data_IF_472505273633
#
_entry.id   IF_472505273633
#
_cell.length_a   1.000
_cell.length_b   1.000
_cell.length_c   1.000
_cell.angle_alpha   90.00
_cell.angle_beta   90.00
_cell.angle_gamma   90.00
#
_symmetry.space_group_name_H-M   'P 1'
#
loop_
_entity.id
_entity.type
_entity.pdbx_description
1 polymer ?
#
# COMPACT_ATOMS: atom_id res chain seq x y z
N UNK A 1 19.46 2.87 6.62
CA UNK A 1 17.99 3.12 8.06
C UNK A 1 17.27 3.88 7.08
N UNK A 2 15.82 3.46 7.12
CA UNK A 2 15.06 3.88 6.70
C UNK A 2 14.26 5.23 6.92
N UNK A 3 14.23 6.15 6.69
CA UNK A 3 13.83 7.55 7.09
C UNK A 3 12.56 7.34 8.12
N UNK A 4 12.55 8.11 9.09
CA UNK A 4 10.84 8.01 9.56
C UNK A 4 10.08 9.43 9.93
N UNK A 5 9.21 9.01 9.70
CA UNK A 5 8.73 10.25 9.49
C UNK A 5 8.68 11.84 10.73
N UNK A 6 8.65 10.62 11.94
CA UNK A 6 8.93 11.79 13.08
C UNK A 6 10.47 12.61 12.50
N UNK A 7 11.00 12.67 11.59
CA UNK A 7 12.58 12.87 11.70
C UNK A 7 12.42 14.08 10.65
N UNK A 8 11.04 14.33 10.02
CA UNK A 8 10.39 15.18 8.77
C UNK A 8 10.02 16.60 9.60
N UNK A 9 11.06 17.78 8.91
CA UNK A 9 10.69 19.13 9.69
C UNK A 9 9.44 19.46 9.46
N UNK A 10 8.62 18.96 8.08
CA UNK A 10 7.07 19.73 7.49
C UNK A 10 6.53 18.77 9.31
N UNK A 11 6.59 17.67 9.30
CA UNK A 11 5.96 16.83 9.82
C UNK A 11 5.37 17.35 11.66
N UNK A 12 6.92 17.45 11.75
CA UNK A 12 7.13 18.16 13.31
C UNK A 12 6.26 19.55 13.52
N UNK A 13 6.54 20.17 12.40
CA UNK A 13 5.56 21.90 12.21
C UNK A 13 4.16 21.38 12.52
N UNK A 14 3.32 20.61 11.41
CA UNK A 14 2.31 20.29 11.46
C UNK A 14 1.93 19.48 12.50
N UNK A 15 2.82 18.79 13.03
CA UNK A 15 2.24 18.75 14.64
C UNK A 15 2.02 19.58 16.10
N UNK A 16 2.97 21.10 15.67
CA UNK A 16 2.59 22.08 16.24
C UNK A 16 1.68 22.64 16.03
N UNK A 17 0.60 22.39 15.06
CA UNK A 17 -0.41 22.98 14.78
C UNK A 17 -1.72 22.94 15.60
N UNK A 18 -2.14 23.88 16.29
CA UNK A 18 -3.21 24.03 17.37
C UNK A 18 -4.51 23.42 16.35
N UNK A 19 -4.76 24.15 15.18
CA UNK A 19 -6.08 24.13 14.38
C UNK A 19 -5.48 23.69 12.98
N UNK A 20 -6.54 23.23 12.58
CA UNK A 20 -6.55 22.18 11.20
C UNK A 20 -5.52 23.46 10.09
N UNK A 21 -4.53 23.14 9.15
CA UNK A 21 -3.90 23.93 8.08
C UNK A 21 -5.26 24.30 7.46
N UNK A 22 -4.70 25.74 6.79
CA UNK A 22 -5.55 26.02 5.43
C UNK A 22 -5.11 25.77 4.52
N UNK A 23 -5.74 25.56 3.73
CA UNK A 23 -5.82 25.33 2.12
C UNK A 23 -5.53 23.74 1.79
N UNK A 24 -6.04 22.65 2.95
CA UNK A 24 -5.83 21.47 3.17
C UNK A 24 -7.15 20.59 2.33
N UNK A 25 -6.97 19.71 1.64
CA UNK A 25 -8.03 19.40 0.79
C UNK A 25 -8.68 18.63 1.18
N UNK A 26 -10.06 18.00 1.31
CA UNK A 26 -10.71 16.62 1.64
C UNK A 26 -9.86 15.12 1.80
N UNK A 27 -10.14 14.57 2.58
CA UNK A 27 -10.10 12.87 2.76
C UNK A 27 -10.13 12.30 1.14
N UNK A 28 -8.81 11.70 0.95
CA UNK A 28 -9.21 11.11 -0.81
C UNK A 28 -10.13 9.82 -0.32
N UNK A 29 -10.54 8.78 -1.24
CA UNK A 29 -11.39 7.73 -1.26
C UNK A 29 -10.65 6.73 -1.78
N UNK A 30 -10.64 5.69 -1.49
CA UNK A 30 -10.21 4.20 -2.19
C UNK A 30 -10.78 3.75 -3.12
N UNK A 31 -10.63 2.62 -4.06
CA UNK A 31 -11.41 2.29 -5.35
C UNK A 31 -12.83 1.51 -4.53
N UNK A 32 -12.98 1.89 -3.62
CA UNK A 32 -14.06 0.75 -3.03
C UNK A 32 -14.81 2.38 -2.07
N UNK A 33 -14.79 3.43 -2.35
CA UNK A 33 -15.17 4.65 -1.71
C UNK A 33 -14.88 5.11 -0.17
N UNK A 34 -14.03 4.38 0.37
CA UNK A 34 -13.51 4.43 1.82
C UNK A 34 -12.86 5.22 1.93
N UNK A 35 -12.61 6.08 2.45
CA UNK A 35 -11.73 7.31 3.01
C UNK A 35 -10.33 6.68 3.77
N UNK A 36 -9.55 8.09 2.76
CA UNK A 36 -7.99 7.25 3.01
C UNK A 36 -7.66 8.16 4.39
N UNK A 37 -7.20 7.63 5.11
CA UNK A 37 -6.48 8.29 6.70
C UNK A 37 -4.53 7.90 6.62
N UNK A 38 -4.00 9.02 5.95
CA UNK A 38 -2.84 8.64 6.09
C UNK A 38 -1.95 8.82 7.67
N UNK A 39 -0.99 7.76 7.67
CA UNK A 39 -0.02 8.10 8.47
C UNK A 39 0.52 9.29 9.18
N UNK A 40 0.07 9.48 10.57
CA UNK A 40 0.71 10.82 11.03
C UNK A 40 -0.62 11.72 11.26
N UNK A 41 -1.77 11.80 10.32
CA UNK A 41 -2.80 12.62 9.90
C UNK A 41 -3.44 12.90 11.88
N UNK A 42 -3.60 13.72 11.67
CA UNK A 42 -4.03 14.37 13.34
C UNK A 42 -5.55 15.31 13.05
N UNK A 43 -5.43 16.05 12.17
CA UNK A 43 -6.79 16.71 11.72
C UNK A 43 -7.84 15.95 11.08
N UNK A 44 -9.24 15.93 11.02
CA UNK A 44 -10.84 15.98 10.12
C UNK A 44 -10.48 16.47 9.02
N UNK A 45 -10.64 16.00 8.13
CA UNK A 45 -10.70 16.41 6.55
C UNK A 45 -11.79 15.83 5.80
N UNK A 46 -13.07 15.41 6.67
CA UNK A 46 -13.78 14.95 6.34
C UNK A 46 -14.72 16.07 5.30
N UNK A 47 -15.01 16.01 4.50
CA UNK A 47 -16.04 16.73 3.46
C UNK A 47 -17.59 16.57 3.80
N UNK A 48 -18.14 17.42 4.39
CA UNK A 48 -19.82 17.27 5.01
C UNK A 48 -20.67 17.86 4.03
N UNK A 49 -20.40 17.89 2.52
CA UNK A 49 -20.94 18.20 1.78
C UNK A 49 -21.42 17.15 1.05
N UNK A 50 -22.59 16.82 1.00
CA UNK A 50 -23.97 15.65 0.15
C UNK A 50 -23.35 16.05 -1.12
N UNK A 51 -23.05 15.22 -2.18
CA UNK A 51 -22.91 15.15 -3.77
C UNK A 51 -24.00 16.20 -4.22
N UNK A 52 -25.43 16.07 -3.66
CA UNK A 52 -26.41 16.93 -4.75
C UNK A 52 -26.09 18.64 -3.81
N UNK A 53 -25.33 18.99 -2.51
CA UNK A 53 -24.90 20.16 -1.89
C UNK A 53 -23.33 20.87 -3.06
N UNK A 54 -22.39 19.91 -3.15
CA UNK A 54 -21.76 20.32 -3.68
C UNK A 54 -22.62 20.54 -5.21
N UNK A 55 -22.96 20.21 -6.37
CA UNK A 55 -23.39 20.39 -6.99
C UNK A 55 -24.82 21.77 -7.11
N UNK A 56 -25.07 22.25 -5.97
CA UNK A 56 -25.70 23.09 -5.69
C UNK A 56 -24.67 24.86 -5.33
N UNK A 57 -23.63 24.27 -5.33
CA UNK A 57 -22.65 25.26 -4.72
C UNK A 57 -21.96 25.26 -5.57
N UNK A 58 -21.52 24.65 -6.51
CA UNK A 58 -21.17 24.94 -8.07
C UNK A 58 -22.14 25.35 -9.02
N UNK A 59 -23.49 25.20 -8.60
CA UNK A 59 -23.84 26.59 -9.47
C UNK A 59 -24.23 27.52 -9.14
N UNK A 60 -23.81 27.76 -7.97
CA UNK A 60 -24.43 28.92 -7.41
C UNK A 60 -22.78 29.98 -7.19
N UNK A 61 -21.61 29.25 -7.48
CA UNK A 61 -20.45 29.53 -7.25
C UNK A 61 -19.63 29.83 -6.28
N UNK A 62 -20.55 28.91 -4.59
CA UNK A 62 -20.39 28.57 -3.48
C UNK A 62 -19.02 27.61 -3.83
N UNK A 63 -18.13 27.67 -2.33
CA UNK A 63 -17.41 26.70 -2.16
C UNK A 63 -17.95 25.24 -1.86
N UNK A 64 -17.57 24.28 -3.47
CA UNK A 64 -17.82 23.02 -2.85
C UNK A 64 -16.90 22.12 -2.08
N UNK A 65 -16.54 22.68 -1.06
CA UNK A 65 -15.80 21.56 0.37
C UNK A 65 -16.37 22.77 1.33
N UNK A 66 -16.97 21.52 2.21
CA UNK A 66 -17.07 21.91 3.43
C UNK A 66 -16.45 21.10 4.81
N UNK A 67 -15.47 21.49 4.84
CA UNK A 67 -15.07 20.43 5.75
C UNK A 67 -15.49 20.34 7.31
N UNK A 68 -15.11 19.20 8.19
CA UNK A 68 -15.66 19.21 9.49
C UNK A 68 -15.27 20.61 10.52
N UNK A 69 -16.68 20.69 11.22
CA UNK A 69 -16.18 21.79 11.93
C UNK A 69 -15.07 21.35 13.18
N UNK A 70 -14.92 20.45 13.18
CA UNK A 70 -13.80 19.80 14.26
C UNK A 70 -12.32 20.09 13.70
N UNK A 71 -11.82 21.65 14.27
CA UNK A 71 -10.78 22.21 13.86
C UNK A 71 -9.90 22.00 14.17
N UNK A 72 -10.07 21.22 15.66
CA UNK A 72 -8.72 21.03 17.03
C UNK A 72 -7.95 19.80 16.59
N UNK A 73 -6.77 19.94 16.72
CA UNK A 73 -5.55 18.81 16.87
C UNK A 73 -6.22 17.83 17.19
N UNK A 74 -6.22 16.30 16.95
CA UNK A 74 -6.15 15.22 17.76
C UNK A 74 -4.89 14.55 18.26
N UNK A 75 -4.63 14.10 19.57
CA UNK A 75 -3.42 14.07 19.86
C UNK A 75 -2.90 12.76 19.20
N UNK A 76 -3.51 11.90 18.29
CA UNK A 76 -3.02 10.68 17.63
C UNK A 76 -3.79 10.50 16.74
N UNK A 77 -3.62 10.00 15.24
CA UNK A 77 -4.26 9.12 14.20
C UNK A 77 -5.29 8.58 14.87
N UNK A 78 -5.02 7.40 15.70
CA UNK A 78 -5.97 6.70 16.18
C UNK A 78 -7.21 7.32 16.42
N UNK A 79 -7.22 8.42 17.76
CA UNK A 79 -8.09 8.94 17.90
C UNK A 79 -9.14 9.67 16.66
N UNK A 80 -8.37 10.22 15.69
CA UNK A 80 -8.83 10.66 14.46
C UNK A 80 -10.02 9.81 14.15
N UNK A 81 -8.73 8.68 13.55
CA UNK A 81 -10.13 7.61 12.96
C UNK A 81 -11.39 6.85 13.87
N UNK A 82 -11.01 7.12 15.29
CA UNK A 82 -12.15 6.67 16.13
C UNK A 82 -13.28 7.59 15.70
N UNK A 83 -12.98 9.18 15.85
CA UNK A 83 -14.16 10.53 15.63
C UNK A 83 -14.52 10.24 13.76
N UNK A 84 -13.83 9.87 13.48
CA UNK A 84 -14.69 9.74 11.88
C UNK A 84 -15.63 8.08 11.89
N UNK A 85 -14.97 7.51 12.48
CA UNK A 85 -16.25 6.10 12.61
C UNK A 85 -17.09 6.55 13.63
N UNK A 86 -17.26 7.40 14.46
CA UNK A 86 -18.34 7.19 15.85
C UNK A 86 -18.60 8.56 15.49
N UNK A 87 -18.08 9.50 14.78
CA UNK A 87 -18.88 10.48 14.62
C UNK A 87 -19.50 11.09 13.25
N UNK A 88 -18.90 10.95 12.41
CA UNK A 88 -18.91 10.90 11.06
C UNK A 88 -19.51 9.47 10.67
N UNK A 89 -19.35 8.35 11.04
CA UNK A 89 -19.88 6.91 10.67
C UNK A 89 -19.79 6.88 9.41
N UNK A 90 -18.46 7.24 8.76
CA UNK A 90 -17.67 6.88 7.35
C UNK A 90 -16.95 5.59 7.50
N UNK A 91 -16.99 4.73 6.21
CA UNK A 91 -15.71 3.78 6.10
C UNK A 91 -14.06 4.21 6.07
N UNK A 92 -14.15 3.76 6.75
CA UNK A 92 -12.30 4.11 6.50
C UNK A 92 -11.50 2.77 5.87
N UNK A 93 -10.93 3.25 5.09
CA UNK A 93 -9.85 2.20 4.63
C UNK A 93 -8.90 1.38 5.34
N UNK A 94 -8.67 0.27 5.26
CA UNK A 94 -8.06 -0.76 6.31
C UNK A 94 -6.62 -0.31 6.42
N UNK A 95 -6.17 0.39 7.60
CA UNK A 95 -4.54 0.19 8.57
C UNK A 95 -4.55 -1.26 8.04
N UNK A 96 -3.16 -1.76 6.92
CA UNK A 96 -2.25 -2.53 6.86
C UNK A 96 -1.18 -2.83 8.31
N UNK A 97 -1.58 -4.09 9.22
CA UNK A 97 -0.65 -4.49 10.00
C UNK A 97 0.82 -4.14 9.82
N UNK A 98 1.53 -3.73 10.84
CA UNK A 98 2.96 -3.92 10.17
C UNK A 98 3.81 -2.38 10.15
N UNK A 99 5.28 -2.38 10.06
CA UNK A 99 5.34 -1.30 9.98
C UNK A 99 5.32 -0.35 8.23
N UNK A 100 5.43 0.67 8.45
CA UNK A 100 4.76 1.54 6.99
C UNK A 100 6.11 1.36 5.78
N UNK A 101 6.19 0.79 5.19
CA UNK A 101 7.57 1.08 3.59
C UNK A 101 8.33 2.20 3.67
N UNK A 102 9.66 2.16 3.48
CA UNK A 102 9.96 3.22 2.94
C UNK A 102 9.55 4.28 1.87
N UNK A 103 8.91 4.22 1.13
CA UNK A 103 7.82 4.56 0.20
C UNK A 103 6.84 5.30 0.58
N UNK A 104 6.01 4.80 1.28
CA UNK A 104 4.76 5.27 2.40
C UNK A 104 5.37 6.65 3.30
N UNK A 105 6.61 6.06 3.95
CA UNK A 105 7.12 7.41 4.83
C UNK A 105 7.37 8.73 4.19
N UNK A 106 8.36 7.94 2.57
CA UNK A 106 8.50 9.10 1.78
C UNK A 106 7.54 10.25 1.09
N UNK A 107 6.44 9.76 0.80
CA UNK A 107 5.13 9.44 0.34
C UNK A 107 4.10 10.69 1.97
N UNK A 108 4.13 10.34 2.77
CA UNK A 108 3.47 10.69 3.65
C UNK A 108 4.46 12.43 4.14
N UNK A 109 5.64 12.28 3.81
CA UNK A 109 7.13 13.10 4.52
C UNK A 109 6.31 14.30 2.97
N UNK A 110 6.45 13.91 1.99
CA UNK A 110 6.05 15.20 1.05
C UNK A 110 4.61 15.66 0.81
N UNK A 111 3.50 15.07 1.52
CA UNK A 111 2.17 15.43 1.78
C UNK A 111 2.25 16.68 2.78
N UNK A 112 3.01 16.28 3.96
CA UNK A 112 3.45 17.49 5.45
C UNK A 112 3.89 18.51 4.71
N UNK A 113 5.13 18.39 3.46
CA UNK A 113 5.65 19.40 3.35
C UNK A 113 4.56 20.40 2.32
N UNK A 114 3.90 19.84 1.55
CA UNK A 114 3.03 20.35 0.34
C UNK A 114 2.08 20.87 1.31
N UNK A 115 1.60 20.09 2.65
CA UNK A 115 0.55 20.75 3.38
C UNK A 115 0.99 22.27 3.88
N UNK A 116 1.76 22.17 4.68
CA UNK A 116 2.82 23.31 5.52
C UNK A 116 3.15 24.15 4.57
N UNK A 117 3.60 24.57 2.96
CA UNK A 117 3.89 25.44 2.32
C UNK A 117 2.64 26.06 1.88
N UNK A 118 1.07 25.24 1.50
CA UNK A 118 0.12 25.55 1.62
C UNK A 118 -0.28 26.22 2.63
N UNK A 119 -0.37 26.10 4.02
CA UNK A 119 -0.48 26.89 4.88
C UNK A 119 0.07 28.12 5.31
N UNK A 120 1.27 27.75 5.11
CA UNK A 120 2.21 29.35 5.35
C UNK A 120 1.52 30.17 4.15
N UNK A 121 1.15 29.72 3.12
CA UNK A 121 0.60 30.84 1.51
C UNK A 121 -0.45 31.26 2.01
N UNK A 122 -1.90 30.51 2.66
CA UNK A 122 -2.68 31.61 2.81
C UNK A 122 -2.41 31.77 4.19
N UNK A 123 -1.64 31.34 5.26
CA UNK A 123 -1.33 32.40 6.28
C UNK A 123 -1.11 33.63 5.67
N UNK A 124 -0.41 34.25 4.82
CA UNK A 124 0.35 35.35 4.85
C UNK A 124 -0.31 35.67 3.67
N UNK A 125 -1.48 35.54 3.07
CA UNK A 125 -2.55 36.31 2.09
C UNK A 125 -3.39 36.36 3.03
N UNK A 126 -3.82 35.34 4.09
CA UNK A 126 -4.61 36.00 4.93
C UNK A 126 -4.09 37.32 5.70
N UNK A 127 -3.22 37.60 6.16
CA UNK A 127 -2.35 38.65 6.91
C UNK A 127 -2.00 40.34 5.73
N UNK A 128 -2.19 39.64 4.55
CA UNK A 128 -1.85 40.57 3.50
C UNK A 128 -3.39 41.07 2.88
N UNK A 129 -4.44 40.30 3.39
CA UNK A 129 -6.06 40.22 2.65
C UNK A 129 -5.65 40.51 1.16
N UNK A 130 -4.90 39.44 0.56
CA UNK A 130 -5.27 38.92 -0.98
C UNK A 130 -5.91 37.64 -0.64
N UNK A 131 -6.86 37.42 -1.70
CA UNK A 131 -7.56 36.24 -2.27
C UNK A 131 -6.45 35.42 -2.43
N UNK A 132 -6.79 34.36 -2.29
CA UNK A 132 -5.40 32.98 -2.52
C UNK A 132 -6.90 32.23 -3.38
N UNK A 133 -6.27 32.12 -4.84
CA UNK A 133 -6.97 31.45 -5.71
C UNK A 133 -6.54 29.77 -5.51
N UNK A 134 -8.33 29.03 -5.20
CA UNK A 134 -8.52 27.84 -4.58
C UNK A 134 -7.77 26.59 -5.27
N UNK A 135 -7.33 26.06 -4.89
CA UNK A 135 -6.65 24.30 -5.06
C UNK A 135 -6.34 24.49 -6.46
N UNK A 136 -4.98 24.31 -6.50
CA UNK A 136 -4.44 23.93 -7.59
C UNK A 136 -4.43 21.88 -7.27
N UNK A 137 -4.58 21.71 -8.49
CA UNK A 137 -4.50 19.88 -8.06
C UNK A 137 -3.29 19.11 -8.18
N UNK A 138 -2.85 19.70 -7.02
CA UNK A 138 -1.40 19.30 -6.72
C UNK A 138 -1.42 17.80 -6.04
N UNK A 139 -0.99 17.08 -7.13
CA UNK A 139 -0.62 15.21 -6.60
C UNK A 139 -0.31 15.24 -5.22
N UNK A 140 0.69 16.31 -4.74
CA UNK A 140 1.41 16.16 -3.42
C UNK A 140 0.38 16.31 -2.27
N UNK A 141 -0.74 16.78 -2.13
CA UNK A 141 -1.51 17.30 -1.81
C UNK A 141 -2.58 15.93 -1.17
N UNK A 142 -2.47 15.26 -2.06
CA UNK A 142 -3.61 14.28 -1.88
C UNK A 142 -3.36 13.12 -0.69
N UNK A 143 -4.01 12.75 -0.22
CA UNK A 143 -3.57 11.99 0.63
C UNK A 143 -2.81 10.23 0.91
N UNK A 144 -1.48 10.66 1.43
CA UNK A 144 -0.86 9.35 0.89
C UNK A 144 -1.74 7.98 0.95
N UNK A 145 -1.55 6.97 0.45
CA UNK A 145 -2.34 5.80 0.39
C UNK A 145 -1.26 4.73 1.44
N UNK A 146 -1.38 4.10 1.91
CA UNK A 146 -0.83 2.75 2.58
C UNK A 146 -1.19 2.05 1.76
N UNK A 147 -0.49 1.52 1.06
CA UNK A 147 -0.49 0.04 -0.05
C UNK A 147 -0.90 -1.39 0.62
N UNK A 148 -1.68 -1.85 0.30
CA UNK A 148 -2.01 -3.50 0.65
C UNK A 148 -0.14 -3.89 -0.11
N UNK A 149 0.31 -4.50 1.27
CA UNK A 149 1.77 -5.39 0.70
C UNK A 149 1.38 -6.36 -0.40
N UNK A 150 2.49 -6.05 -1.28
CA UNK A 150 1.83 -6.89 -2.57
C UNK A 150 2.20 -8.73 -1.90
N UNK A 151 1.42 -8.84 -2.09
CA UNK A 151 1.69 -11.10 -2.02
C UNK A 151 3.02 -11.19 -2.75
N UNK A 152 3.98 -11.72 -1.98
CA UNK A 152 5.50 -11.78 -2.49
C UNK A 152 5.13 -13.14 -3.56
N UNK A 153 4.65 -12.36 -4.57
CA UNK A 153 4.89 -13.04 -6.36
C UNK A 153 6.14 -14.06 -5.54
N UNK A 154 5.96 -15.57 -5.81
CA UNK A 154 6.57 -16.43 -5.59
C UNK A 154 7.98 -16.12 -6.87
N UNK A 155 8.80 -16.37 -6.83
CA UNK A 155 10.26 -15.92 -7.71
C UNK A 155 9.28 -17.42 -8.43
N UNK A 156 9.07 -17.81 -9.68
CA UNK A 156 8.54 -18.46 -10.41
C UNK A 156 9.92 -18.81 -11.05
N UNK A 157 10.80 -20.17 -10.84
CA UNK A 157 11.62 -20.68 -11.25
C UNK A 157 11.02 -20.86 -12.47
N UNK A 158 11.93 -21.07 -13.99
CA UNK A 158 12.28 -20.37 -14.89
C UNK A 158 11.45 -22.37 -15.78
N UNK A 159 10.95 -22.90 -16.20
CA UNK A 159 10.46 -23.67 -17.08
C UNK A 159 11.99 -24.73 -17.61
N UNK A 160 12.10 -25.93 -17.90
CA UNK A 160 12.85 -26.84 -17.99
C UNK A 160 13.15 -26.61 -19.72
N UNK A 161 14.10 -26.06 -19.87
CA UNK A 161 14.15 -25.67 -21.53
C UNK A 161 14.58 -26.97 -22.28
N UNK A 162 13.92 -27.73 -23.45
CA UNK A 162 13.39 -28.34 -24.38
C UNK A 162 13.89 -28.00 -25.73
N UNK A 163 14.03 -28.66 -26.39
CA UNK A 163 15.02 -28.52 -27.73
C UNK A 163 13.40 -28.95 -28.38
N UNK A 164 13.60 -28.87 -30.21
CA UNK A 164 12.76 -29.25 -30.75
C UNK A 164 12.49 -30.63 -31.12
N UNK A 165 12.95 -31.66 -30.62
CA UNK A 165 12.57 -32.87 -30.42
C UNK A 165 11.78 -33.59 -28.99
N UNK A 166 12.00 -32.48 -28.30
CA UNK A 166 11.00 -32.54 -26.84
C UNK A 166 11.84 -32.74 -26.26
N UNK A 167 13.21 -33.15 -26.21
CA UNK A 167 14.70 -33.46 -25.48
C UNK A 167 15.07 -32.39 -24.57
N UNK A 168 15.14 -32.44 -23.68
CA UNK A 168 15.94 -31.34 -21.95
C UNK A 168 17.41 -30.57 -22.98
N UNK A 169 17.21 -29.50 -23.13
CA UNK A 169 18.24 -28.43 -23.53
C UNK A 169 18.85 -28.52 -22.15
N UNK A 170 20.25 -29.55 -22.17
CA UNK A 170 20.58 -29.01 -20.69
C UNK A 170 21.93 -28.36 -20.94
N UNK A 171 22.00 -27.41 -22.18
CA UNK A 171 23.40 -26.77 -22.50
C UNK A 171 22.44 -25.42 -21.96
N UNK A 172 21.28 -24.67 -22.20
CA UNK A 172 21.01 -24.02 -22.04
C UNK A 172 20.03 -23.87 -20.55
N UNK A 173 19.90 -25.24 -20.20
CA UNK A 173 19.71 -25.09 -18.92
C UNK A 173 21.06 -24.32 -17.56
N UNK A 174 22.72 -24.63 -18.34
CA UNK A 174 23.44 -24.51 -17.52
C UNK A 174 23.80 -23.05 -17.90
N UNK A 175 23.36 -22.63 -18.83
CA UNK A 175 23.93 -20.81 -19.59
C UNK A 175 22.78 -20.04 -18.29
N UNK A 176 21.27 -20.90 -18.50
CA UNK A 176 20.30 -20.03 -17.40
C UNK A 176 20.82 -19.82 -16.03
N UNK A 177 21.30 -21.42 -15.40
CA UNK A 177 22.12 -21.76 -13.89
C UNK A 177 23.08 -21.35 -13.72
N UNK A 178 24.05 -20.01 -14.40
CA UNK A 178 25.05 -19.88 -14.80
C UNK A 178 26.20 -21.05 -13.89
N UNK A 179 26.21 -22.33 -14.48
CA UNK A 179 26.94 -23.29 -13.73
C UNK A 179 27.91 -24.13 -15.04
N UNK A 180 29.02 -23.39 -15.63
CA UNK A 180 29.70 -24.13 -16.18
C UNK A 180 29.90 -25.44 -16.20
N UNK A 181 30.49 -25.56 -14.87
CA UNK A 181 31.30 -26.87 -14.48
C UNK A 181 30.10 -28.04 -13.72
N UNK A 182 30.77 -29.12 -13.19
CA UNK A 182 29.32 -30.30 -12.43
C UNK A 182 29.56 -29.37 -11.05
N UNK A 183 28.29 -29.07 -10.69
CA UNK A 183 27.98 -28.60 -9.26
C UNK A 183 28.28 -29.61 -8.67
N UNK A 184 28.80 -29.14 -6.84
CA UNK A 184 28.99 -30.07 -6.22
C UNK A 184 28.23 -31.52 -5.77
N UNK A 185 26.60 -31.06 -5.53
CA UNK A 185 25.68 -31.96 -5.22
C UNK A 185 26.35 -33.11 -6.78
N UNK A 186 26.11 -32.81 -7.99
CA UNK A 186 26.56 -33.90 -8.71
C UNK A 186 27.71 -34.25 -8.83
N UNK A 187 29.01 -33.72 -7.73
CA UNK A 187 29.63 -34.49 -7.58
C UNK A 187 29.83 -35.33 -6.08
N UNK A 188 29.22 -35.20 -5.65
CA UNK A 188 28.61 -35.97 -4.33
C UNK A 188 27.90 -37.00 -4.63
N UNK A 189 27.18 -36.90 -5.58
CA UNK A 189 26.48 -38.50 -6.29
C UNK A 189 26.99 -39.15 -7.48
N UNK A 190 28.19 -39.04 -7.72
CA UNK A 190 29.01 -39.36 -8.38
C UNK A 190 28.44 -39.42 -9.87
N UNK A 191 27.63 -38.64 -10.43
CA UNK A 191 27.25 -38.60 -11.30
C UNK A 191 27.66 -38.18 -12.66
N UNK A 192 27.99 -39.07 -14.08
CA UNK A 192 28.38 -38.73 -14.99
C UNK A 192 28.17 -37.20 -15.44
N UNK A 193 27.34 -36.78 -15.92
CA UNK A 193 26.97 -35.30 -15.89
C UNK A 193 26.44 -34.27 -14.86
N UNK A 194 26.34 -33.20 -15.59
CA UNK A 194 25.77 -32.42 -14.94
C UNK A 194 25.05 -31.81 -15.83
N UNK A 195 23.92 -31.36 -15.70
CA UNK A 195 22.28 -31.75 -14.82
C UNK A 195 22.75 -33.12 -15.68
N UNK A 196 22.32 -34.30 -14.47
CA UNK A 196 21.53 -35.56 -14.67
C UNK A 196 20.67 -35.54 -15.77
N UNK A 197 20.44 -36.73 -16.84
CA UNK A 197 19.33 -36.90 -17.71
C UNK A 197 17.73 -36.68 -17.15
N UNK A 198 17.59 -37.03 -15.35
CA UNK A 198 16.61 -37.25 -14.81
C UNK A 198 16.72 -36.02 -13.91
N UNK A 199 15.58 -35.33 -13.52
CA UNK A 199 15.52 -34.72 -12.25
C UNK A 199 16.45 -34.62 -11.21
N UNK A 200 17.05 -34.44 -10.65
CA UNK A 200 17.90 -34.74 -9.07
C UNK A 200 17.78 -33.97 -7.88
N UNK A 201 17.85 -33.54 -7.01
CA UNK A 201 17.38 -32.60 -5.91
C UNK A 201 18.27 -32.36 -5.48
N UNK A 202 19.88 -33.30 -5.60
CA UNK A 202 20.83 -32.49 -5.31
C UNK A 202 21.95 -31.77 -6.43
N UNK A 203 20.98 -31.85 -7.78
CA UNK A 203 21.41 -30.51 -9.03
C UNK A 203 21.19 -29.42 -8.81
N UNK A 204 22.09 -28.45 -8.38
CA UNK A 204 22.09 -26.84 -8.27
C UNK A 204 21.50 -26.46 -9.64
N UNK A 205 21.97 -27.06 -10.83
CA UNK A 205 21.19 -26.38 -12.40
C UNK A 205 20.20 -26.95 -12.63
N UNK A 206 19.62 -28.57 -12.05
CA UNK A 206 17.74 -28.58 -11.72
C UNK A 206 17.09 -27.64 -11.12
N UNK A 207 17.87 -27.26 -9.77
CA UNK A 207 16.95 -26.30 -8.42
C UNK A 207 16.36 -25.35 -9.36
N UNK A 208 17.32 -24.57 -10.54
CA UNK A 208 16.85 -23.28 -10.95
C UNK A 208 15.68 -23.63 -11.75
N UNK A 209 15.22 -24.78 -11.88
CA UNK A 209 13.96 -24.83 -12.77
C UNK A 209 12.63 -25.70 -12.30
N UNK A 210 11.47 -25.73 -12.27
CA UNK A 210 10.24 -26.09 -12.18
C UNK A 210 10.26 -27.01 -13.40
N UNK A 211 9.84 -28.39 -12.67
CA UNK A 211 9.32 -29.82 -13.26
C UNK A 211 8.02 -29.31 -13.44
N UNK A 212 7.41 -29.05 -14.99
CA UNK A 212 5.86 -28.68 -15.10
C UNK A 212 4.77 -29.80 -15.35
N UNK A 213 5.34 -31.08 -14.19
CA UNK A 213 4.49 -32.49 -14.32
C UNK A 213 3.53 -32.53 -12.96
N UNK A 214 3.63 -31.25 -12.17
CA UNK A 214 3.14 -30.97 -10.55
C UNK A 214 2.21 -29.46 -10.62
N UNK A 215 1.57 -28.88 -11.50
CA UNK A 215 0.68 -27.78 -10.74
C UNK A 215 -0.71 -28.53 -9.93
N UNK A 216 -0.47 -29.29 -9.34
CA UNK A 216 -1.54 -29.30 -8.32
C UNK A 216 -1.73 -27.97 -7.45
N UNK A 217 -2.26 -26.64 -7.82
CA UNK A 217 -2.30 -25.57 -6.83
C UNK A 217 -3.26 -26.32 -5.61
N UNK A 218 -1.89 -26.58 -4.54
CA UNK A 218 -2.15 -26.22 -3.07
C UNK A 218 -3.36 -24.92 -2.93
N UNK A 219 -4.59 -25.55 -2.66
CA UNK A 219 -5.69 -24.81 -2.66
C UNK A 219 -5.75 -25.18 -0.79
N UNK A 220 -4.87 -24.55 -0.06
CA UNK A 220 -5.81 -24.21 1.47
C UNK A 220 -7.33 -24.24 1.50
N UNK A 221 -8.16 -24.92 1.33
CA UNK A 221 -9.48 -25.16 1.56
C UNK A 221 -9.45 -24.72 3.10
N UNK A 222 -9.88 -23.29 3.20
CA UNK A 222 -10.47 -23.06 4.78
C UNK A 222 -11.68 -24.11 5.39
N UNK A 223 -11.36 -24.96 5.80
CA UNK A 223 -12.37 -25.72 6.53
C UNK A 223 -12.38 -25.09 7.39
N UNK A 224 -13.56 -24.73 7.97
CA UNK A 224 -14.50 -23.96 8.39
C UNK A 224 -16.06 -24.81 7.83
N UNK A 225 -16.72 -25.35 9.14
CA UNK A 225 -18.01 -25.95 9.56
C UNK A 225 -18.28 -27.41 9.03
N UNK A 226 -18.16 -27.97 10.32
CA UNK A 226 -19.32 -28.87 10.68
C UNK A 226 -19.03 -29.21 12.01
N UNK A 227 -19.84 -28.43 13.14
CA UNK A 227 -20.50 -29.01 14.31
C UNK A 227 -21.90 -28.53 14.70
N UNK A 228 -22.91 -29.24 14.10
CA UNK A 228 -24.27 -29.21 14.02
C UNK A 228 -24.87 -29.31 15.51
N UNK A 229 -25.87 -28.63 15.64
CA UNK A 229 -27.09 -28.45 16.33
C UNK A 229 -27.58 -30.04 17.16
N UNK A 230 -27.85 -29.89 18.45
CA UNK A 230 -29.28 -30.55 18.92
C UNK A 230 -29.87 -29.53 19.81
N UNK A 231 -30.55 -29.16 19.81
CA UNK A 231 -31.82 -28.51 20.31
C UNK A 231 -32.79 -29.78 20.49
N UNK A 232 -33.31 -29.83 21.73
CA UNK A 232 -34.28 -31.10 21.86
C UNK A 232 -35.25 -30.47 23.65
N UNK A 233 -36.10 -30.11 23.07
CA UNK A 233 -37.02 -29.68 23.90
C UNK A 233 -37.53 -30.91 25.52
N UNK A 234 -37.57 -30.52 26.82
CA UNK A 234 -38.69 -30.98 27.45
C UNK A 234 -38.32 -30.08 28.82
#
# INVERSE_FOLDING_TARGET
MAPKLENNEAYKVYQKLANRPLGIPPFGTDKTGAFIVSSGELFCRLDMLSEQEKYDAELQGDPTVRLCLHDTRFSHTGNLRAHLTKGHKVKLSEVHKGASTMQEVIDAGKFFEATIATHRRHTLAKLNNVEVEDYGEDEALKTPQKEKPHAPVAIRRPAVPKKGDGSINKARMKAVANITHKCQGCKDSKEKLCPPTKHSDHCLVWDCFTNDEEETPIVLSDTESELSQTFSDK
#
